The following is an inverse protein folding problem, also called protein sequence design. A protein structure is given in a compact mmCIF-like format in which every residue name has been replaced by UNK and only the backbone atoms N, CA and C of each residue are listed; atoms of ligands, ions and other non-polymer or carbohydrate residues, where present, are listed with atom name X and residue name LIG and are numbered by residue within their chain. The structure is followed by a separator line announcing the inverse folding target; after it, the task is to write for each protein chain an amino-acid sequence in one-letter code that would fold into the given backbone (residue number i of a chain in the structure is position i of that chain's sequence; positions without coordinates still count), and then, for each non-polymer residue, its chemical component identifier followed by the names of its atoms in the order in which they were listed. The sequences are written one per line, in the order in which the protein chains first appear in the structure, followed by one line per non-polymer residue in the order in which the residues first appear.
data_IF_575393564709
#
_entry.id   IF_575393564709
#
_cell.length_a   1.000
_cell.length_b   1.000
_cell.length_c   1.000
_cell.angle_alpha   90.00
_cell.angle_beta   90.00
_cell.angle_gamma   90.00
#
_symmetry.space_group_name_H-M   'P 1'
#
loop_
_entity.id
_entity.type
_entity.pdbx_description
1 polymer ?
#
# COMPACT_ATOMS: atom_id res chain seq x y z
N UNK A 1 -7.47 19.09 19.99
CA UNK A 1 -8.70 19.20 18.76
C UNK A 1 -9.57 18.10 19.20
N UNK A 2 -10.96 18.98 19.24
CA UNK A 2 -11.74 18.61 19.76
C UNK A 2 -12.17 17.72 18.21
N UNK A 3 -12.73 16.66 18.95
CA UNK A 3 -12.62 15.38 17.40
C UNK A 3 -14.14 15.27 17.07
N UNK A 4 -14.33 16.06 15.99
CA UNK A 4 -15.63 15.65 15.82
C UNK A 4 -16.02 14.30 14.89
N UNK A 5 -16.84 13.26 14.51
CA UNK A 5 -17.31 12.47 14.06
C UNK A 5 -16.81 13.03 12.58
N UNK A 6 -16.11 11.63 12.34
CA UNK A 6 -15.76 11.87 10.41
C UNK A 6 -17.16 11.38 9.77
N UNK A 7 -17.24 12.57 9.01
CA UNK A 7 -18.26 11.97 7.88
C UNK A 7 -18.54 10.92 6.94
N UNK A 8 -18.92 10.44 6.86
CA UNK A 8 -19.04 9.22 6.09
C UNK A 8 -19.83 9.85 4.34
N UNK A 9 -19.09 9.99 3.66
CA UNK A 9 -19.43 10.52 2.02
C UNK A 9 -19.91 9.32 1.07
N UNK A 10 -20.57 9.63 0.28
CA UNK A 10 -21.04 8.68 -0.62
C UNK A 10 -21.51 9.60 -2.37
N UNK A 11 -21.52 8.78 -3.28
CA UNK A 11 -21.77 9.50 -4.51
C UNK A 11 -21.35 10.66 -5.07
N UNK A 12 -21.77 11.36 -6.08
CA UNK A 12 -21.73 12.55 -6.17
C UNK A 12 -21.27 13.73 -5.56
N UNK A 13 -22.39 14.19 -4.49
CA UNK A 13 -21.99 14.81 -3.63
C UNK A 13 -21.64 14.88 -3.11
N UNK A 14 -20.71 13.56 -2.50
CA UNK A 14 -19.78 13.21 -1.47
C UNK A 14 -18.25 13.45 -2.38
N UNK A 15 -18.19 13.31 -3.50
CA UNK A 15 -17.07 13.78 -3.95
C UNK A 15 -17.04 15.29 -3.92
N UNK A 16 -18.31 16.53 -3.93
CA UNK A 16 -17.96 17.47 -4.28
C UNK A 16 -17.36 17.81 -2.85
N UNK A 17 -18.31 17.26 -1.70
CA UNK A 17 -17.72 17.61 -0.20
C UNK A 17 -16.67 17.47 0.32
N UNK A 18 -16.01 16.13 -0.23
CA UNK A 18 -14.80 15.76 -0.09
C UNK A 18 -13.23 16.69 -0.83
N UNK A 19 -14.06 17.11 -1.58
CA UNK A 19 -13.25 18.05 -2.58
C UNK A 19 -12.63 19.37 -2.27
N UNK A 20 -13.82 19.94 -1.20
CA UNK A 20 -13.99 21.08 0.10
C UNK A 20 -13.05 21.52 0.58
N UNK A 21 -13.34 19.83 1.56
CA UNK A 21 -12.74 19.60 2.73
C UNK A 21 -11.06 19.86 2.43
N UNK A 22 -10.85 19.39 1.42
CA UNK A 22 -9.27 19.14 1.18
C UNK A 22 -8.44 20.01 0.62
N UNK A 23 -9.31 20.95 -0.32
CA UNK A 23 -9.35 22.70 -0.89
C UNK A 23 -8.54 23.34 0.75
N UNK A 24 -9.60 23.14 1.29
CA UNK A 24 -9.54 24.06 2.49
C UNK A 24 -8.66 23.49 3.55
N UNK A 25 -7.91 22.85 2.76
CA UNK A 25 -6.66 21.94 3.95
C UNK A 25 -6.90 21.06 5.53
N UNK A 26 -8.17 20.75 5.09
CA UNK A 26 -8.49 19.37 5.52
C UNK A 26 -8.10 18.04 5.06
N UNK A 27 -8.77 16.99 5.49
CA UNK A 27 -8.93 15.36 5.63
C UNK A 27 -9.24 14.73 4.52
N UNK A 28 -9.72 13.76 3.94
CA UNK A 28 -10.13 12.76 3.28
C UNK A 28 -9.77 11.82 2.78
N UNK A 29 -10.31 10.25 3.58
CA UNK A 29 -9.87 9.26 3.16
C UNK A 29 -10.74 8.70 1.94
N UNK A 30 -10.03 8.61 0.85
CA UNK A 30 -10.42 7.67 -0.42
C UNK A 30 -10.45 6.16 -1.26
N UNK A 31 -10.91 5.84 -1.88
CA UNK A 31 -10.97 4.52 -2.64
C UNK A 31 -9.65 4.78 -3.84
N UNK A 32 -8.83 3.89 -3.86
CA UNK A 32 -8.31 3.62 -5.31
C UNK A 32 -8.34 2.46 -6.03
N UNK A 33 -7.87 1.69 -6.73
CA UNK A 33 -8.06 0.47 -7.48
C UNK A 33 -6.99 0.08 -6.88
N UNK A 34 -5.92 0.21 -5.71
CA UNK A 34 -4.74 -0.33 -5.00
C UNK A 34 -5.66 -0.59 -3.15
N UNK A 35 -5.11 0.59 -2.59
CA UNK A 35 -6.13 0.37 -0.97
C UNK A 35 -6.77 1.95 -0.58
N UNK A 36 -7.42 1.98 -0.22
CA UNK A 36 -7.76 3.26 0.16
C UNK A 36 -6.25 4.73 0.68
N UNK A 37 -6.32 5.79 0.35
CA UNK A 37 -5.76 6.82 0.45
C UNK A 37 -6.10 7.99 1.28
N UNK A 38 -5.85 8.14 2.01
CA UNK A 38 -5.98 9.57 3.42
C UNK A 38 -5.36 10.65 2.61
N UNK A 39 -5.85 11.41 1.96
CA UNK A 39 -5.62 12.55 1.22
C UNK A 39 -5.47 13.87 1.70
N UNK A 40 -4.55 14.84 1.80
CA UNK A 40 -4.36 16.17 2.00
C UNK A 40 -4.11 16.70 0.98
N UNK A 41 -4.26 17.92 0.55
CA UNK A 41 -3.08 18.94 -0.30
C UNK A 41 -1.98 19.28 -0.48
N UNK A 42 -1.01 18.83 -1.23
CA UNK A 42 0.55 18.27 -1.46
C UNK A 42 1.29 19.37 -1.47
N UNK A 43 0.60 20.72 -1.90
CA UNK A 43 0.93 21.88 -1.34
C UNK A 43 0.99 22.53 0.02
N UNK A 44 0.11 21.84 0.54
CA UNK A 44 -0.43 22.50 2.21
C UNK A 44 0.60 21.70 2.84
N UNK A 45 2.09 22.42 3.44
CA UNK A 45 2.37 21.82 4.95
C UNK A 45 1.52 21.42 5.87
N UNK A 46 0.68 22.19 6.26
CA UNK A 46 -0.43 22.28 7.31
C UNK A 46 -1.41 21.08 7.24
N UNK A 47 -1.94 21.29 6.10
CA UNK A 47 -2.96 19.91 5.54
C UNK A 47 -2.24 18.58 6.01
N UNK A 48 -0.78 18.00 5.00
CA UNK A 48 -0.32 17.43 5.05
C UNK A 48 0.37 16.67 6.38
N UNK A 49 0.63 17.81 6.93
CA UNK A 49 0.73 17.42 8.82
C UNK A 49 -0.33 16.80 9.33
N UNK A 50 -1.82 16.73 9.36
CA UNK A 50 -2.44 16.05 9.18
C UNK A 50 -2.87 14.67 9.11
N UNK A 51 -2.37 14.69 7.88
CA UNK A 51 -1.73 12.86 7.69
C UNK A 51 -0.71 12.58 8.95
N UNK A 52 0.03 13.05 9.07
CA UNK A 52 0.72 12.42 9.97
C UNK A 52 0.64 12.40 11.15
N UNK A 53 -0.05 13.56 11.75
CA UNK A 53 -0.76 13.57 13.25
C UNK A 53 -2.00 12.18 13.15
N UNK A 54 -2.99 12.27 12.26
CA UNK A 54 -3.91 11.13 12.25
C UNK A 54 -2.99 9.62 12.04
N UNK A 55 -2.55 9.60 11.59
CA UNK A 55 -1.86 8.03 11.41
C UNK A 55 -0.59 7.86 12.63
N UNK A 56 -0.39 8.72 13.23
CA UNK A 56 1.11 8.56 13.67
C UNK A 56 2.16 8.09 13.08
N UNK A 57 2.10 8.67 11.35
CA UNK A 57 2.97 8.76 11.04
C UNK A 57 4.35 9.40 11.39
N UNK A 58 6.10 8.56 11.03
CA UNK A 58 6.71 9.40 11.17
C UNK A 58 7.10 10.22 9.84
N UNK A 59 7.73 11.17 9.82
CA UNK A 59 8.24 12.67 8.77
C UNK A 59 9.25 12.26 8.21
N UNK A 60 9.62 10.94 8.64
CA UNK A 60 10.81 10.24 7.94
C UNK A 60 10.32 9.31 6.93
N UNK A 61 9.45 9.39 6.80
CA UNK A 61 8.28 8.49 5.84
C UNK A 61 7.49 9.33 4.99
N UNK A 62 8.04 9.03 3.41
CA UNK A 62 7.66 10.37 2.01
C UNK A 62 6.35 9.86 2.05
N UNK A 63 5.48 10.52 1.82
CA UNK A 63 4.10 10.23 1.01
C UNK A 63 4.04 10.26 -0.65
N UNK A 64 3.08 9.85 -0.98
CA UNK A 64 2.79 9.95 -2.58
C UNK A 64 1.54 11.09 -3.03
N UNK A 65 2.07 11.71 -3.96
CA UNK A 65 1.04 13.05 -4.74
C UNK A 65 0.13 12.21 -6.08
N UNK A 66 -1.28 12.29 -5.64
CA UNK A 66 -2.10 12.12 -6.46
C UNK A 66 -2.50 12.97 -7.16
N UNK A 67 -2.77 12.80 -8.86
CA UNK A 67 -2.62 13.94 -9.73
C UNK A 67 -3.43 13.18 -10.52
N UNK A 68 -4.58 14.04 -11.22
CA UNK A 68 -5.55 14.16 -12.45
C UNK A 68 -5.30 13.88 -13.78
N UNK A 69 -3.99 14.58 -14.22
CA UNK A 69 -3.74 14.99 -15.66
C UNK A 69 -2.16 15.49 -15.40
N UNK A 70 -1.65 15.51 -16.11
CA UNK A 70 -0.51 16.41 -17.12
C UNK A 70 0.16 17.89 -16.03
N UNK A 71 -1.21 18.35 -16.53
CA UNK A 71 -0.81 19.35 -15.64
C UNK A 71 -0.36 19.74 -14.63
N UNK A 72 -1.15 18.89 -13.54
CA UNK A 72 -0.79 18.63 -11.99
C UNK A 72 0.18 17.92 -11.79
N UNK A 73 1.30 17.15 -12.71
CA UNK A 73 2.38 16.66 -12.36
C UNK A 73 3.51 17.41 -12.76
N UNK A 74 3.22 18.34 -13.75
CA UNK A 74 3.79 19.48 -13.90
C UNK A 74 4.44 20.84 -13.10
N UNK A 75 2.90 20.78 -12.07
CA UNK A 75 3.41 21.77 -10.88
C UNK A 75 4.13 21.18 -9.91
N UNK A 76 4.27 20.01 -9.41
CA UNK A 76 4.87 19.29 -8.83
C UNK A 76 6.72 18.78 -9.03
N UNK A 77 6.27 18.00 -10.75
CA UNK A 77 7.66 17.06 -10.48
C UNK A 77 8.40 17.58 -11.82
N UNK A 78 9.21 17.58 -12.17
CA UNK A 78 9.92 17.22 -13.52
C UNK A 78 9.86 16.10 -14.21
N UNK A 79 9.76 15.75 -15.54
CA UNK A 79 9.33 14.65 -16.26
C UNK A 79 10.56 14.00 -17.58
N UNK A 80 10.81 13.26 -17.18
CA UNK A 80 11.97 12.30 -18.10
C UNK A 80 11.48 11.95 -19.45
N UNK A 81 11.99 11.91 -20.61
CA UNK A 81 11.59 11.36 -21.53
C UNK A 81 11.33 9.77 -21.24
N UNK A 82 11.58 9.42 -20.34
CA UNK A 82 11.87 7.92 -19.93
C UNK A 82 10.65 7.94 -18.98
N UNK A 83 10.59 8.82 -17.89
CA UNK A 83 9.36 8.76 -17.07
C UNK A 83 8.15 8.74 -17.72
N UNK A 84 8.02 9.63 -18.89
CA UNK A 84 6.75 10.37 -19.88
C UNK A 84 6.32 8.92 -20.52
N UNK A 85 7.11 8.19 -21.34
CA UNK A 85 7.01 6.82 -21.54
C UNK A 85 6.20 5.79 -20.31
N UNK A 86 6.93 5.98 -19.43
CA UNK A 86 5.88 5.12 -18.47
C UNK A 86 4.73 5.47 -17.81
N UNK A 87 4.51 6.85 -18.23
CA UNK A 87 2.99 7.45 -17.72
C UNK A 87 2.21 7.00 -18.48
N UNK A 88 2.79 6.83 -20.31
CA UNK A 88 1.63 6.86 -21.21
C UNK A 88 1.31 5.23 -21.08
N UNK A 89 2.38 4.71 -20.82
CA UNK A 89 2.44 2.92 -20.13
C UNK A 89 1.28 2.69 -19.21
N UNK A 90 1.02 3.44 -18.01
CA UNK A 90 1.01 2.46 -17.09
C UNK A 90 -0.16 3.91 -16.16
N UNK A 91 -0.01 4.83 -16.73
CA UNK A 91 -1.40 5.72 -16.32
C UNK A 91 -2.65 6.38 -16.77
N UNK A 92 -3.80 6.22 -16.11
CA UNK A 92 -4.19 6.05 -14.96
C UNK A 92 -3.81 4.50 -14.99
N UNK A 93 -3.03 3.97 -13.62
CA UNK A 93 -2.99 2.91 -12.89
C UNK A 93 -1.54 2.43 -11.24
N UNK A 94 -1.61 1.47 -11.66
CA UNK A 94 -0.89 1.04 -10.21
C UNK A 94 0.67 2.03 -9.74
N UNK A 95 1.03 2.51 -10.54
CA UNK A 95 2.71 2.79 -11.06
C UNK A 95 2.65 4.08 -10.26
N UNK A 96 3.87 4.08 -9.35
CA UNK A 96 4.37 5.49 -8.70
C UNK A 96 5.95 5.68 -9.10
N UNK A 97 5.68 6.96 -9.79
CA UNK A 97 7.32 7.30 -10.29
C UNK A 97 7.38 8.17 -9.15
N UNK A 98 9.29 7.65 -8.84
CA UNK A 98 9.85 8.96 -8.01
C UNK A 98 11.05 9.84 -9.13
N UNK A 99 10.13 11.44 -8.98
CA UNK A 99 10.71 12.15 -10.03
C UNK A 99 11.50 13.09 -9.47
N UNK A 100 12.35 13.86 -9.83
CA UNK A 100 12.53 15.27 -9.46
C UNK A 100 11.51 16.25 -8.79
N UNK A 101 11.77 16.59 -7.73
CA UNK A 101 10.31 17.80 -7.33
C UNK A 101 10.98 19.18 -7.67
N UNK A 102 9.55 19.65 -7.79
CA UNK A 102 9.93 20.79 -7.42
C UNK A 102 9.72 21.58 -6.42
N UNK A 103 9.73 23.43 -6.26
CA UNK A 103 9.59 23.77 -5.06
C UNK A 103 8.80 23.86 -4.56
N UNK A 104 7.51 23.55 -4.83
CA UNK A 104 6.12 23.76 -4.80
C UNK A 104 5.90 22.93 -3.96
N UNK A 105 6.44 21.38 -3.87
CA UNK A 105 6.00 20.29 -3.17
C UNK A 105 7.20 20.68 -1.51
N UNK A 106 6.25 20.68 -0.28
CA UNK A 106 6.95 20.25 1.03
C UNK A 106 7.73 19.87 1.23
N UNK A 107 8.66 19.96 1.95
CA UNK A 107 9.94 18.73 2.49
C UNK A 107 9.13 17.60 3.39
N UNK A 108 7.78 18.13 3.61
CA UNK A 108 6.91 17.10 4.38
C UNK A 108 6.34 15.95 3.63
N UNK A 109 5.90 16.03 2.30
CA UNK A 109 5.72 15.27 1.31
C UNK A 109 6.84 14.18 1.15
N UNK A 110 7.97 14.65 0.98
CA UNK A 110 9.10 13.85 0.41
C UNK A 110 9.80 13.03 1.53
N UNK A 111 9.85 13.88 2.45
CA UNK A 111 10.92 13.90 3.88
C UNK A 111 11.89 14.39 3.40
N UNK A 112 11.92 15.43 2.85
CA UNK A 112 13.34 16.58 2.55
C UNK A 112 14.31 15.79 1.10
N UNK A 113 13.55 14.23 0.79
CA UNK A 113 14.02 14.00 -0.57
C UNK A 113 13.85 15.14 -1.71
N UNK A 114 14.78 14.95 -2.90
CA UNK A 114 15.08 15.43 -3.93
C UNK A 114 13.83 14.98 -4.74
N UNK A 115 13.61 13.91 -4.75
CA UNK A 115 12.62 13.27 -5.43
C UNK A 115 11.09 13.08 -4.63
N UNK A 116 10.16 13.23 -5.50
CA UNK A 116 8.55 13.23 -4.78
C UNK A 116 8.04 11.76 -6.06
N UNK A 117 7.60 10.96 -4.75
CA UNK A 117 6.35 10.22 -4.91
C UNK A 117 5.24 10.65 -6.31
N UNK A 118 5.20 10.27 -7.55
CA UNK A 118 4.00 10.61 -8.32
C UNK A 118 3.01 9.38 -8.52
N UNK A 119 1.59 9.20 -8.86
CA UNK A 119 0.78 8.89 -9.47
C UNK A 119 -0.18 9.46 -9.74
N UNK A 120 -1.03 9.03 -10.66
CA UNK A 120 -2.48 8.89 -11.33
C UNK A 120 -3.39 7.55 -11.22
N UNK A 121 -3.97 7.83 -10.28
CA UNK A 121 -4.88 6.26 -9.84
C UNK A 121 -5.56 5.86 -10.73
N UNK A 122 -6.12 4.59 -10.82
CA UNK A 122 -6.83 4.02 -12.21
C UNK A 122 -8.38 3.99 -11.21
N UNK A 123 -8.59 4.54 -10.36
CA UNK A 123 -10.14 4.49 -9.97
C UNK A 123 -11.13 6.08 -10.35
N UNK A 124 -12.04 5.99 -11.02
CA UNK A 124 -13.27 7.02 -11.23
C UNK A 124 -13.29 7.60 -10.47
N UNK A 125 -13.55 7.21 -8.94
CA UNK A 125 -13.65 8.44 -7.78
C UNK A 125 -12.54 9.42 -7.34
N UNK A 126 -11.60 8.51 -7.64
CA UNK A 126 -10.22 9.17 -7.32
C UNK A 126 -10.09 9.99 -8.03
N UNK A 127 -10.00 9.88 -9.17
CA UNK A 127 -10.30 11.04 -9.93
C UNK A 127 -10.81 12.02 -10.34
N UNK A 128 -11.90 11.55 -10.17
CA UNK A 128 -12.80 12.57 -9.97
C UNK A 128 -12.80 13.13 -8.89
N UNK A 129 -12.49 13.11 -7.83
CA UNK A 129 -12.06 13.44 -6.59
C UNK A 129 -10.68 14.78 -6.10
N UNK A 130 -9.67 14.10 -7.58
CA UNK A 130 -8.55 15.48 -7.67
C UNK A 130 -9.45 16.38 -7.90
N UNK A 131 -10.24 16.12 -9.33
CA UNK A 131 -10.43 17.23 -10.54
C UNK A 131 -11.24 18.09 -9.84
N UNK A 132 -11.90 17.45 -9.13
CA UNK A 132 -12.88 18.41 -7.90
C UNK A 132 -12.07 19.48 -7.00
N UNK A 133 -11.18 18.90 -6.50
CA UNK A 133 -10.45 18.93 -5.51
C UNK A 133 -9.52 20.41 -6.36
N UNK A 134 -8.95 20.07 -7.75
CA UNK A 134 -8.25 20.98 -8.24
C UNK A 134 -6.91 21.35 -7.26
N UNK A 135 -6.51 20.08 -6.94
CA UNK A 135 -4.88 20.28 -6.47
C UNK A 135 -4.74 18.70 -6.24
N UNK A 136 -3.09 18.89 -6.56
CA UNK A 136 -2.63 17.28 -6.26
C UNK A 136 -2.98 16.91 -4.85
N UNK A 137 -2.95 15.70 -4.72
CA UNK A 137 -3.65 15.37 -3.11
C UNK A 137 -2.20 14.24 -2.68
N UNK A 138 -2.02 14.55 -1.58
CA UNK A 138 -0.81 13.42 -0.94
C UNK A 138 -1.54 12.67 -0.31
N UNK A 139 -0.89 11.58 -0.34
CA UNK A 139 -2.02 10.36 -0.04
C UNK A 139 -1.34 9.16 0.40
N UNK A 140 -0.82 8.48 1.54
CA UNK A 140 -0.70 7.15 1.99
C UNK A 140 -2.10 6.02 2.28
N UNK A 141 -1.72 5.23 2.13
CA UNK A 141 -3.34 4.33 2.89
C UNK A 141 -3.54 4.69 3.77
N UNK A 142 -4.95 4.46 3.89
CA UNK A 142 -5.50 5.34 4.84
C UNK A 142 -5.52 4.53 6.66
N UNK A 143 -4.90 3.93 6.92
CA UNK A 143 -4.43 3.14 8.19
C UNK A 143 -3.70 3.93 9.31
N UNK A 144 -3.37 3.40 10.35
CA UNK A 144 -2.76 3.93 11.30
C UNK A 144 -1.49 3.33 10.93
N UNK A 145 -0.28 3.97 10.95
CA UNK A 145 1.13 3.46 10.50
C UNK A 145 1.81 2.32 10.85
N UNK A 146 2.22 1.46 10.27
CA UNK A 146 2.36 -0.17 10.64
C UNK A 146 1.44 -1.08 10.77
N UNK A 147 0.10 -0.80 10.37
CA UNK A 147 -1.03 -1.41 10.37
C UNK A 147 -1.30 -2.43 8.91
N UNK A 148 -1.81 -3.03 8.83
CA UNK A 148 -2.49 -3.68 7.79
C UNK A 148 -3.23 -2.40 6.86
N UNK A 149 -3.15 -2.34 5.64
CA UNK A 149 -3.50 -1.32 4.50
C UNK A 149 -4.66 -1.71 4.25
N UNK A 150 -5.56 -0.29 4.22
CA UNK A 150 -7.16 -0.66 4.54
C UNK A 150 -7.97 -0.91 2.59
N UNK A 151 -8.73 -1.62 2.16
CA UNK A 151 -8.59 -2.25 1.18
C UNK A 151 -11.27 -2.10 1.56
N UNK A 152 -11.17 -1.09 2.11
CA UNK A 152 -12.61 -1.04 2.53
C UNK A 152 -12.85 0.50 3.44
N UNK A 153 -13.78 0.92 3.25
CA UNK A 153 -14.50 2.35 3.97
C UNK A 153 -14.28 1.38 5.46
N UNK A 154 -15.17 0.55 5.46
CA UNK A 154 -14.86 0.03 7.37
C UNK A 154 -13.18 0.28 7.77
N UNK A 155 -12.58 -0.56 7.24
CA UNK A 155 -10.88 -0.71 7.53
C UNK A 155 -10.96 0.81 8.17
N UNK A 156 -11.24 1.76 7.26
CA UNK A 156 -10.42 3.28 7.19
C UNK A 156 -11.27 4.10 8.70
N UNK A 157 -12.78 3.17 8.77
CA UNK A 157 -13.66 4.17 10.18
C UNK A 157 -12.79 3.30 11.28
N UNK A 158 -12.12 1.58 11.18
CA UNK A 158 -11.26 0.84 12.05
C UNK A 158 -10.22 1.93 13.06
N UNK A 159 -9.80 2.14 11.99
CA UNK A 159 -8.22 3.11 12.08
C UNK A 159 -8.46 4.61 12.91
N UNK A 160 -9.66 5.87 12.45
CA UNK A 160 -9.21 6.75 12.00
C UNK A 160 -10.75 7.07 12.25
N UNK A 161 -11.29 6.89 12.30
CA UNK A 161 -12.56 7.31 13.13
C UNK A 161 -12.53 8.50 14.28
N UNK A 162 -12.66 10.00 14.00
CA UNK A 162 -12.36 10.88 14.63
C UNK A 162 -11.11 11.41 14.76
N UNK A 163 -10.55 10.94 13.79
CA UNK A 163 -9.21 11.76 13.35
C UNK A 163 -9.06 12.36 12.06
N UNK A 164 -9.75 12.00 11.24
CA UNK A 164 -10.02 12.51 10.02
C UNK A 164 -11.34 13.33 9.76
N UNK A 165 -11.36 14.33 8.82
CA UNK A 165 -12.50 14.95 8.20
C UNK A 165 -13.53 14.06 7.93
N UNK A 166 -12.91 13.40 6.82
CA UNK A 166 -14.19 12.80 5.73
C UNK A 166 -13.57 11.35 5.30
N UNK A 167 -14.27 10.19 4.81
CA UNK A 167 -14.43 9.13 4.22
C UNK A 167 -15.16 8.89 3.31
N UNK A 168 -14.69 9.00 2.11
CA UNK A 168 -15.30 8.99 0.51
C UNK A 168 -15.15 7.35 0.67
N UNK A 169 -16.70 6.38 0.54
CA UNK A 169 -17.08 5.37 0.39
C UNK A 169 -17.47 4.69 -0.85
N UNK A 170 -16.32 4.35 -1.56
CA UNK A 170 -16.53 3.50 -2.85
C UNK A 170 -16.44 1.95 -3.15
N UNK A 171 -16.65 1.44 -1.55
CA UNK A 171 -17.07 -0.07 -1.81
C UNK A 171 -15.24 -0.77 -1.69
N UNK A 172 -15.52 -1.88 -1.88
CA UNK A 172 -13.78 -2.85 -2.09
C UNK A 172 -12.81 -2.15 -3.21
N UNK A 173 -11.98 -2.34 -2.75
CA UNK A 173 -10.73 -2.09 -3.74
C UNK A 173 -10.47 -3.14 -4.44
N UNK A 174 -10.14 -2.98 -5.88
CA UNK A 174 -10.10 -3.87 -6.95
C UNK A 174 -8.71 -4.91 -7.16
N UNK A 175 -7.16 -4.08 -6.46
CA UNK A 175 -6.02 -4.89 -6.85
C UNK A 175 -5.74 -5.06 -5.06
N UNK A 176 -6.40 -4.48 -4.16
CA UNK A 176 -5.63 -4.96 -2.53
C UNK A 176 -4.54 -5.27 -2.24
N UNK A 177 -3.39 -4.45 -3.10
CA UNK A 177 -1.88 -4.35 -2.52
C UNK A 177 -1.56 -3.04 -3.06
N UNK A 178 -0.49 -2.07 -2.38
CA UNK A 178 -0.25 -0.90 -2.87
C UNK A 178 0.24 -0.79 -4.54
N UNK A 179 0.47 0.63 -5.10
CA UNK A 179 1.47 0.47 -6.00
C UNK A 179 2.92 0.20 -6.03
N UNK A 180 3.02 -0.39 -7.59
CA UNK A 180 4.73 -0.13 -7.75
C UNK A 180 5.16 0.89 -7.63
N UNK A 181 6.38 1.37 -7.09
CA UNK A 181 7.27 2.57 -6.76
C UNK A 181 8.49 2.56 -7.61
N UNK A 182 9.02 3.11 -8.49
CA UNK A 182 10.23 3.01 -9.53
C UNK A 182 10.45 4.23 -9.14
N UNK A 183 12.02 4.23 -9.79
CA UNK A 183 12.80 5.86 -9.66
C UNK A 183 13.86 5.53 -10.34
N UNK A 184 14.56 6.66 -10.97
CA UNK A 184 15.88 6.76 -11.19
C UNK A 184 17.04 6.28 -10.02
N UNK A 185 17.92 5.48 -10.84
CA UNK A 185 19.05 5.12 -9.64
C UNK A 185 20.39 6.25 -9.39
N UNK A 186 20.88 6.40 -8.49
CA UNK A 186 21.13 7.84 -8.53
C UNK A 186 22.88 7.82 -9.71
N UNK A 187 23.76 7.05 -9.47
CA UNK A 187 24.49 6.54 -10.75
C UNK A 187 23.79 6.71 -11.80
N UNK A 188 22.82 6.88 -12.15
CA UNK A 188 22.43 6.77 -13.74
C UNK A 188 22.25 5.89 -14.42
N UNK A 189 22.20 4.36 -13.76
CA UNK A 189 22.68 3.08 -14.06
C UNK A 189 21.02 2.30 -15.09
N UNK A 190 20.05 3.00 -14.53
CA UNK A 190 18.78 2.76 -14.96
C UNK A 190 17.84 3.41 -13.95
N UNK A 191 17.18 2.34 -13.62
CA UNK A 191 15.53 2.58 -12.88
C UNK A 191 15.54 1.29 -11.96
N UNK A 192 15.35 1.89 -10.59
CA UNK A 192 15.28 1.36 -9.13
C UNK A 192 13.70 0.85 -8.97
N UNK A 193 13.45 -0.14 -9.09
CA UNK A 193 12.19 -0.86 -8.43
C UNK A 193 12.09 -0.95 -6.69
N UNK A 194 11.92 0.44 -5.92
CA UNK A 194 11.68 0.95 -4.42
C UNK A 194 10.78 0.08 -3.95
N UNK A 195 9.66 -0.51 -4.40
CA UNK A 195 7.97 -1.18 -3.97
C UNK A 195 7.80 -2.16 -4.98
N UNK A 196 7.80 -3.51 -4.98
CA UNK A 196 6.79 -4.38 -5.72
C UNK A 196 5.29 -4.14 -5.69
N UNK A 197 4.86 -3.89 -6.76
CA UNK A 197 2.99 -3.61 -6.46
C UNK A 197 2.33 -4.53 -7.96
N UNK A 198 1.38 -3.67 -8.15
CA UNK A 198 0.24 -4.15 -9.36
C UNK A 198 0.92 -4.30 -10.41
N UNK A 199 2.49 -3.10 -11.05
CA UNK A 199 2.64 -3.39 -11.89
C UNK A 199 4.16 -4.35 -11.75
N UNK A 200 4.31 -5.02 -13.01
CA UNK A 200 5.49 -6.07 -12.46
C UNK A 200 6.69 -5.47 -13.01
N UNK A 201 7.91 -6.43 -12.71
CA UNK A 201 9.13 -5.67 -13.15
C UNK A 201 8.96 -6.10 -14.80
N UNK A 202 8.88 -7.25 -15.53
CA UNK A 202 8.94 -7.09 -16.50
C UNK A 202 7.57 -6.31 -17.47
N UNK A 203 7.06 -5.77 -16.47
CA UNK A 203 6.59 -5.09 -17.24
C UNK A 203 6.93 -3.44 -17.86
N UNK A 204 7.75 -3.02 -16.87
CA UNK A 204 8.61 -2.08 -16.65
C UNK A 204 9.93 -2.62 -17.58
N UNK A 205 10.15 -3.04 -18.06
CA UNK A 205 11.54 -4.00 -18.68
C UNK A 205 10.76 -3.26 -20.03
N UNK A 206 9.78 -4.00 -20.75
CA UNK A 206 9.37 -3.68 -22.22
C UNK A 206 9.49 -2.57 -22.01
N UNK A 207 9.45 -1.49 -21.97
CA UNK A 207 9.34 0.04 -21.84
C UNK A 207 10.52 1.10 -21.36
N UNK A 208 11.03 0.09 -21.06
CA UNK A 208 12.83 0.95 -20.50
C UNK A 208 14.09 0.07 -20.91
N UNK A 209 13.65 -0.94 -21.29
CA UNK A 209 14.68 -2.42 -21.56
C UNK A 209 14.90 -2.89 -20.30
N UNK A 210 14.83 -4.55 -20.28
CA UNK A 210 15.80 -5.01 -19.39
C UNK A 210 16.69 -5.20 -18.62
N UNK A 211 17.98 -4.73 -18.94
CA UNK A 211 19.19 -3.95 -18.79
C UNK A 211 18.90 -2.81 -17.64
N UNK A 212 18.27 -2.19 -17.59
CA UNK A 212 17.88 -0.85 -17.15
C UNK A 212 16.58 -1.06 -16.02
N UNK A 213 16.10 -1.65 -15.42
CA UNK A 213 15.66 -2.15 -14.49
C UNK A 213 15.89 -3.14 -13.42
N UNK A 214 16.24 -2.90 -12.24
CA UNK A 214 16.87 -3.54 -11.23
C UNK A 214 15.87 -3.24 -9.63
N UNK A 215 15.78 -4.24 -9.09
CA UNK A 215 14.84 -4.78 -7.60
C UNK A 215 16.09 -3.47 -6.51
N UNK A 216 15.25 -2.33 -5.90
CA UNK A 216 16.18 -1.92 -5.13
C UNK A 216 16.21 -3.12 -3.99
N UNK A 217 17.51 -2.83 -3.32
CA UNK A 217 17.70 -3.75 -2.08
C UNK A 217 18.13 -2.66 -1.12
N UNK A 218 17.21 -2.56 0.13
CA UNK A 218 18.01 -1.98 1.18
C UNK A 218 19.26 -2.74 1.75
N UNK A 219 20.25 -1.56 2.03
CA UNK A 219 21.17 -1.80 2.84
C UNK A 219 20.70 -2.21 4.70
N UNK A 220 21.06 -3.10 5.14
CA UNK A 220 20.47 -3.48 6.93
C UNK A 220 20.48 -2.30 7.44
N UNK A 221 19.14 -1.39 7.78
CA UNK A 221 19.68 -0.15 8.51
C UNK A 221 19.35 -0.54 9.38
N UNK A 222 20.02 0.11 10.75
CA UNK A 222 20.03 0.00 11.99
C UNK A 222 19.10 1.35 12.51
N UNK A 223 17.96 0.98 13.36
CA UNK A 223 17.63 1.86 14.00
C UNK A 223 16.67 2.73 12.67
N UNK A 224 16.48 3.66 13.41
CA UNK A 224 14.98 5.07 12.93
C UNK A 224 15.73 5.54 11.46
N UNK A 225 15.46 5.35 10.34
CA UNK A 225 16.12 6.24 9.33
C UNK A 225 15.99 7.50 9.34
N UNK A 226 17.25 8.43 8.86
CA UNK A 226 17.07 9.64 8.82
C UNK A 226 15.31 10.18 7.63
N UNK A 227 15.63 9.66 6.86
CA UNK A 227 14.45 9.53 5.86
C UNK A 227 14.64 8.01 4.97
N UNK A 228 13.59 7.85 4.53
CA UNK A 228 13.53 6.83 3.36
C UNK A 228 13.14 7.11 2.09
N UNK A 229 13.88 6.24 1.23
CA UNK A 229 13.90 6.81 -0.54
C UNK A 229 12.49 6.56 -1.00
N UNK A 230 11.33 5.86 -0.50
CA UNK A 230 10.56 6.13 -1.17
C UNK A 230 9.37 4.98 0.76
N UNK A 231 7.86 5.19 0.33
CA UNK A 231 6.89 4.35 1.11
C UNK A 231 7.10 3.28 1.03
N UNK A 232 6.87 2.34 2.06
CA UNK A 232 6.78 0.79 2.51
C UNK A 232 8.33 0.35 2.70
N UNK A 233 9.34 0.88 2.30
CA UNK A 233 10.91 0.36 2.29
C UNK A 233 11.36 0.00 4.23
N UNK A 234 10.62 0.56 5.05
CA UNK A 234 11.06 0.54 6.47
C UNK A 234 11.26 -1.01 7.04
N UNK A 235 11.22 -1.17 8.62
CA UNK A 235 11.64 -2.21 9.06
C UNK A 235 10.22 -3.58 9.11
N UNK A 236 8.66 -2.74 9.65
CA UNK A 236 7.88 -3.44 9.50
C UNK A 236 6.51 -2.79 9.41
N UNK A 237 5.65 -3.40 8.55
CA UNK A 237 4.76 -2.83 7.90
C UNK A 237 3.85 -3.48 7.66
N UNK A 238 2.42 -3.26 7.34
CA UNK A 238 1.36 -4.41 6.88
C UNK A 238 1.42 -5.19 8.23
N UNK A 239 1.41 -4.68 8.77
CA UNK A 239 1.62 -6.17 10.40
C UNK A 239 0.14 -5.96 10.89
N UNK A 240 -0.36 -7.55 10.98
CA UNK A 240 -1.79 -7.48 11.66
C UNK A 240 -1.52 -7.24 13.51
N UNK A 241 -2.65 -7.48 14.13
CA UNK A 241 -2.23 -7.63 15.48
C UNK A 241 -1.94 -9.10 15.81
N UNK A 242 -2.59 -9.71 15.24
CA UNK A 242 -1.67 -11.57 15.29
C UNK A 242 -0.48 -11.47 14.94
N UNK A 243 0.47 -12.56 15.56
CA UNK A 243 1.98 -12.83 15.05
C UNK A 243 1.62 -13.35 13.64
N UNK A 244 1.73 -12.97 12.54
CA UNK A 244 2.41 -13.66 11.19
C UNK A 244 3.26 -14.67 11.11
N UNK A 245 3.06 -15.83 10.98
CA UNK A 245 3.66 -17.19 10.54
C UNK A 245 3.51 -17.31 9.07
N UNK A 246 4.83 -17.45 8.82
CA UNK A 246 5.00 -17.69 7.41
C UNK A 246 5.19 -18.86 7.08
N UNK A 247 4.52 -19.33 6.01
CA UNK A 247 4.81 -21.45 5.39
C UNK A 247 5.58 -20.90 3.89
N UNK A 248 6.77 -21.18 3.81
CA UNK A 248 7.47 -21.12 2.59
C UNK A 248 8.15 -22.72 1.93
N UNK A 249 8.94 -22.47 1.36
CA UNK A 249 9.23 -23.62 0.46
C UNK A 249 10.88 -23.93 1.27
N UNK A 250 11.29 -22.94 2.06
CA UNK A 250 12.51 -23.33 2.38
C UNK A 250 12.88 -24.57 3.15
N UNK A 251 13.53 -25.34 2.70
CA UNK A 251 14.44 -26.12 3.31
C UNK A 251 13.74 -27.40 2.99
N UNK A 252 14.58 -28.69 3.01
CA UNK A 252 14.43 -30.05 2.46
C UNK A 252 13.20 -30.13 0.76
N UNK A 253 13.51 -29.76 -0.02
CA UNK A 253 13.25 -29.93 -1.23
C UNK A 253 12.02 -30.77 -1.50
N UNK A 254 11.65 -31.78 -0.82
CA UNK A 254 10.39 -33.31 -0.98
C UNK A 254 9.07 -32.66 -0.27
N UNK A 255 8.85 -31.78 0.44
CA UNK A 255 7.20 -31.95 1.08
C UNK A 255 6.49 -30.43 0.44
N UNK A 256 5.69 -30.70 -0.43
CA UNK A 256 4.90 -29.78 -0.43
C UNK A 256 3.85 -28.88 0.60
N UNK A 257 4.08 -27.88 -0.09
CA UNK A 257 3.81 -26.41 0.68
C UNK A 257 2.21 -26.47 1.45
N UNK A 258 1.61 -26.79 0.89
CA UNK A 258 -0.05 -27.49 1.54
C UNK A 258 0.26 -28.38 2.39
N UNK A 259 1.20 -29.64 2.91
CA UNK A 259 1.32 -30.36 3.59
C UNK A 259 2.49 -29.40 4.72
N UNK A 260 3.07 -28.87 5.00
CA UNK A 260 3.77 -27.96 5.39
C UNK A 260 2.88 -26.51 6.39
N UNK A 261 1.69 -26.46 5.47
CA UNK A 261 0.67 -25.57 6.55
C UNK A 261 0.30 -26.08 7.77
N UNK A 262 -0.30 -27.51 6.84
CA UNK A 262 -0.84 -28.33 7.86
C UNK A 262 0.09 -28.86 9.05
N UNK A 263 1.28 -29.00 9.00
CA UNK A 263 2.10 -29.27 10.02
C UNK A 263 2.68 -28.02 10.90
N UNK A 264 2.48 -26.86 10.14
CA UNK A 264 2.85 -25.91 11.02
C UNK A 264 1.17 -25.49 11.78
N UNK A 265 0.37 -26.31 11.27
CA UNK A 265 -0.79 -25.48 12.23
C UNK A 265 -0.51 -26.17 13.64
N UNK A 266 -0.31 -27.57 12.95
CA UNK A 266 -0.24 -28.56 14.38
C UNK A 266 0.47 -28.46 14.86
N UNK A 267 1.69 -28.02 14.68
CA UNK A 267 2.79 -27.67 15.66
C UNK A 267 2.45 -26.69 16.36
N UNK A 268 1.78 -25.43 16.18
CA UNK A 268 1.23 -24.18 16.92
C UNK A 268 -0.13 -24.67 17.63
N UNK A 269 -1.04 -25.94 17.42
CA UNK A 269 -2.42 -26.20 18.06
C UNK A 269 -1.75 -26.04 19.50
N UNK A 270 -1.28 -26.73 19.74
CA UNK A 270 -0.63 -27.32 21.09
C UNK A 270 -0.45 -26.60 21.98
N UNK A 271 -0.12 -24.69 21.17
CA UNK A 271 -0.39 -23.69 22.25
C UNK A 271 -1.30 -23.06 22.83
N UNK A 272 -2.08 -23.27 22.84
CA UNK A 272 -3.79 -22.70 23.33
C UNK A 272 -3.59 -21.35 22.29
N UNK A 273 -3.22 -20.98 21.70
CA UNK A 273 -3.35 -19.84 20.44
C UNK A 273 -4.28 -20.22 19.38
N UNK A 274 -5.66 -18.92 19.44
CA UNK A 274 -6.42 -18.67 18.50
C UNK A 274 -5.84 -18.60 17.33
N UNK A 275 -5.65 -19.82 16.51
CA UNK A 275 -5.19 -20.09 14.93
C UNK A 275 -6.21 -19.38 13.99
N UNK A 276 -5.37 -18.19 13.29
CA UNK A 276 -6.42 -18.17 12.14
C UNK A 276 -5.24 -18.62 10.53
N UNK A 277 -6.05 -19.08 10.04
CA UNK A 277 -5.47 -19.70 8.33
C UNK A 277 -6.01 -19.14 7.89
N UNK A 278 -5.08 -18.18 6.37
CA UNK A 278 -4.99 -17.89 5.02
C UNK A 278 -5.11 -18.89 4.26
N UNK A 279 -6.16 -19.46 4.14
CA UNK A 279 -6.45 -20.88 3.17
C UNK A 279 -6.58 -20.63 1.92
N UNK A 280 -5.49 -21.37 0.84
CA UNK A 280 -5.53 -21.24 -0.45
C UNK A 280 -7.11 -22.03 -0.41
N UNK A 281 -7.76 -22.03 -1.88
CA UNK A 281 -9.03 -22.72 -2.26
C UNK A 281 -8.44 -24.33 -2.11
N UNK A 282 -9.01 -25.27 -2.07
CA UNK A 282 -9.00 -26.69 -2.36
C UNK A 282 -7.76 -27.38 -1.32
N UNK A 283 -7.23 -26.56 -0.35
CA UNK A 283 -6.17 -26.90 0.56
C UNK A 283 -6.67 -27.04 1.91
N UNK A 284 -5.79 -28.28 2.63
CA UNK A 284 -6.87 -28.82 3.92
C UNK A 284 -6.03 -27.64 4.93
N UNK A 285 -6.81 -27.74 6.12
CA UNK A 285 -6.37 -26.86 7.74
C UNK A 285 -7.14 -27.41 8.50
N UNK A 286 -7.13 -29.25 8.98
CA UNK A 286 -8.61 -29.27 9.36
C UNK A 286 -8.65 -29.14 11.02
N UNK A 287 -7.30 -28.91 11.44
CA UNK A 287 -7.50 -28.89 12.54
C UNK A 287 -7.57 -26.95 13.07
N UNK A 288 -7.46 -25.96 11.96
CA UNK A 288 -7.20 -24.55 12.70
C UNK A 288 -8.83 -24.16 13.11
N UNK A 289 -9.00 -23.54 13.86
CA UNK A 289 -10.18 -22.71 14.38
C UNK A 289 -10.93 -21.70 13.58
N UNK A 290 -10.10 -20.66 13.17
CA UNK A 290 -10.41 -19.40 11.89
C UNK A 290 -9.58 -19.96 10.86
N UNK A 291 -10.42 -19.46 9.44
CA UNK A 291 -10.19 -19.79 8.47
C UNK A 291 -10.67 -18.71 7.60
N UNK A 292 -9.88 -18.06 6.79
CA UNK A 292 -10.09 -17.37 5.95
C UNK A 292 -10.06 -17.75 4.10
N UNK A 293 -11.13 -18.00 3.37
CA UNK A 293 -10.56 -19.06 2.14
C UNK A 293 -10.03 -17.32 1.26
N UNK A 294 -8.55 -17.67 1.37
CA UNK A 294 -8.18 -16.32 0.36
C UNK A 294 -8.09 -16.31 -0.55
N UNK A 295 -8.48 -17.79 -1.67
CA UNK A 295 -8.71 -17.98 -3.19
C UNK A 295 -7.82 -19.03 -3.84
N UNK A 296 -7.93 -19.14 -5.12
CA UNK A 296 -7.65 -20.29 -5.96
C UNK A 296 -6.17 -19.82 -5.84
N UNK A 297 -5.03 -20.97 -5.60
CA UNK A 297 -3.26 -20.52 -5.69
C UNK A 297 -2.57 -19.92 -6.61
N UNK A 298 -3.43 -20.76 -7.82
CA UNK A 298 -2.71 -20.20 -9.51
C UNK A 298 -3.76 -18.97 -10.01
N UNK A 299 -4.44 -18.21 -8.65
CA UNK A 299 -4.78 -16.53 -9.37
C UNK A 299 -4.28 -16.09 -8.37
N UNK A 300 -2.71 -15.66 -8.82
CA UNK A 300 -1.95 -14.18 -7.97
C UNK A 300 -2.88 -13.10 -7.78
N UNK A 301 -3.66 -12.67 -8.57
CA UNK A 301 -4.84 -11.08 -8.41
C UNK A 301 -5.95 -10.93 -7.25
N UNK A 302 -6.11 -12.43 -7.15
CA UNK A 302 -7.42 -12.54 -6.41
C UNK A 302 -6.92 -12.69 -5.20
N UNK A 303 -5.41 -13.12 -4.76
CA UNK A 303 -4.76 -13.68 -3.57
C UNK A 303 -4.53 -12.19 -2.98
N UNK A 304 -3.78 -11.28 -4.18
CA UNK A 304 -3.46 -9.76 -3.57
C UNK A 304 -4.89 -8.77 -3.39
N UNK A 305 -5.98 -9.22 -4.02
CA UNK A 305 -6.82 -8.14 -4.10
C UNK A 305 -7.57 -8.65 -2.01
N UNK A 306 -7.33 -10.24 -2.11
CA UNK A 306 -8.01 -10.83 -0.46
C UNK A 306 -7.32 -10.26 0.40
N UNK A 307 -5.64 -10.20 0.16
CA UNK A 307 -4.59 -10.35 1.66
C UNK A 307 -4.83 -9.72 2.30
N UNK A 308 -5.01 -8.28 2.43
CA UNK A 308 -5.59 -7.50 3.57
C UNK A 308 -6.74 -7.60 4.17
N UNK A 309 -7.60 -7.77 4.01
CA UNK A 309 -9.25 -8.04 3.91
C UNK A 309 -9.08 -9.46 4.83
N UNK A 310 -8.17 -10.42 4.28
CA UNK A 310 -8.11 -12.01 5.23
C UNK A 310 -7.33 -11.58 6.68
N UNK A 311 -6.48 -10.95 6.39
CA UNK A 311 -5.17 -10.61 7.13
C UNK A 311 -6.35 -9.84 8.73
N UNK A 312 -6.77 -8.91 8.27
CA UNK A 312 -7.83 -7.78 8.99
C UNK A 312 -9.06 -9.00 9.30
N UNK A 313 -9.75 -9.49 8.24
CA UNK A 313 -10.90 -10.68 9.16
C UNK A 313 -10.61 -11.43 10.23
N UNK A 314 -9.15 -12.03 10.09
CA UNK A 314 -8.94 -13.01 11.32
C UNK A 314 -8.40 -12.23 12.41
N UNK A 315 -7.72 -11.28 12.49
CA UNK A 315 -7.21 -10.07 13.62
C UNK A 315 -8.65 -9.84 14.73
N UNK A 316 -9.92 -9.49 13.62
CA UNK A 316 -10.98 -9.50 13.73
C UNK A 316 -12.28 -10.86 14.29
N UNK A 317 -11.64 -11.63 13.93
CA UNK A 317 -12.11 -12.93 14.51
C UNK A 317 -11.07 -13.38 15.53
N UNK A 318 -10.41 -12.52 15.99
CA UNK A 318 -9.58 -12.85 17.46
C UNK A 318 -8.49 -13.30 17.29
N UNK A 319 -7.64 -14.03 16.16
CA UNK A 319 -6.61 -14.67 16.11
C UNK A 319 -5.78 -14.05 16.84
N UNK A 320 -4.58 -14.70 17.26
CA UNK A 320 -3.71 -14.59 18.08
C UNK A 320 -2.52 -15.06 17.51
N UNK A 321 -2.38 -15.60 16.35
CA UNK A 321 -1.95 -16.25 15.29
C UNK A 321 -1.99 -16.52 14.46
N UNK A 322 -1.99 -15.96 13.05
CA UNK A 322 -2.04 -16.04 11.63
C UNK A 322 -1.26 -16.69 10.85
N UNK A 323 -1.40 -17.96 10.16
CA UNK A 323 -0.89 -18.91 9.68
C UNK A 323 -1.03 -18.34 8.10
N UNK A 324 -0.17 -18.17 7.58
CA UNK A 324 -0.42 -17.76 5.80
C UNK A 324 1.00 -18.07 4.68
N UNK A 325 0.67 -19.46 3.72
CA UNK A 325 1.13 -19.78 3.22
C UNK A 325 1.90 -18.68 1.89
N UNK A 326 3.36 -18.52 1.15
CA UNK A 326 3.80 -17.61 0.70
C UNK A 326 3.71 -18.07 -0.58
N UNK A 327 3.07 -17.50 -1.16
CA UNK A 327 3.28 -17.94 -3.03
C UNK A 327 4.77 -17.23 -3.39
N UNK A 328 5.31 -18.42 -4.84
CA UNK A 328 6.50 -18.73 -5.38
C UNK A 328 6.44 -17.81 -6.37
N UNK A 329 5.91 -18.14 -7.03
CA UNK A 329 5.42 -17.19 -8.10
C UNK A 329 6.12 -16.16 -8.64
N UNK A 330 6.40 -15.54 -9.73
CA UNK A 330 7.16 -13.78 -10.32
C UNK A 330 5.33 -13.18 -10.20
N UNK A 331 6.27 -11.54 -11.24
CA UNK A 331 4.69 -10.64 -11.23
C UNK A 331 4.22 -10.23 -9.75
N UNK A 332 3.03 -10.61 -9.59
CA UNK A 332 2.44 -10.48 -8.56
C UNK A 332 2.44 -10.87 -7.44
N UNK A 333 2.93 -11.92 -7.69
CA UNK A 333 3.36 -12.78 -6.20
C UNK A 333 4.55 -12.40 -5.54
N UNK A 334 5.72 -11.59 -6.77
CA UNK A 334 7.07 -10.88 -5.54
C UNK A 334 5.77 -9.74 -5.19
N UNK A 335 5.07 -8.97 -5.31
CA UNK A 335 4.28 -8.20 -4.06
C UNK A 335 3.51 -8.82 -3.21
N UNK A 336 3.21 -9.51 -3.18
CA UNK A 336 2.38 -10.34 -2.26
C UNK A 336 3.35 -10.47 -0.91
N UNK A 337 4.46 -11.62 -1.51
CA UNK A 337 5.64 -11.93 -0.98
C UNK A 337 6.42 -10.40 -0.05
N UNK A 338 6.29 -9.36 -0.64
CA UNK A 338 7.62 -8.22 -0.05
C UNK A 338 6.15 -8.19 0.91
N UNK A 339 5.03 -7.81 1.04
CA UNK A 339 4.01 -7.79 1.74
C UNK A 339 4.02 -8.37 3.01
N UNK A 340 3.94 -9.57 3.12
CA UNK A 340 4.13 -10.55 3.96
C UNK A 340 4.86 -11.06 4.85
N UNK A 341 6.25 -10.58 3.88
CA UNK A 341 8.08 -10.65 4.72
C UNK A 341 8.21 -9.41 5.65
N UNK A 342 7.87 -8.10 5.32
CA UNK A 342 7.32 -7.10 6.12
C UNK A 342 6.28 -7.32 6.91
N UNK A 343 5.37 -7.45 7.14
CA UNK A 343 3.87 -7.87 8.48
C UNK A 343 5.07 -9.08 9.39
N UNK A 344 5.35 -9.97 9.01
CA UNK A 344 6.14 -10.90 9.76
C UNK A 344 7.65 -10.48 10.72
N UNK A 345 7.86 -9.27 10.28
CA UNK A 345 8.92 -9.26 11.05
C UNK A 345 8.53 -8.78 13.01
N UNK A 346 9.50 -9.20 13.49
CA UNK A 346 9.54 -8.99 15.11
C UNK A 346 9.39 -7.50 15.13
N UNK A 347 8.72 -7.15 16.66
CA UNK A 347 8.52 -5.75 16.75
C UNK A 347 10.09 -4.92 17.12
#
# INVERSE_FOLDING_TARGET
MAGGKTERLTGEQGIVRAAEILRSGGTAAFPTETVYGLGANALDPVAVAKIFAAKERPGWDPVIAHVSDRGMVDQIAEVSNEAGRLMEAFWPGPLTLLLPRKATVPDLVTAGRSLVGVRMPAHPLALELIRHAGVPIAAPSANRFGRTSPTTAAHVFEDLDGRIDAVLDGGPTHVGLESTVIGPAEDNSGWLIYRPGGVSKEALERVLGASRVKMFRPAELQGAPESLPSPGVGIRHYAPRARLVLVNVAGEESVPLEQRLVETIDRLGDSKAEIGVMLPDGWNASTAPLIFRWGPWTKGEVLARRLFAGLRELDDADATVIVCPVPEFGGIGEAIRDRLQKAAREK
#
